data_IF_537061879659
#
_entry.id   IF_537061879659
#
_cell.length_a   1.000
_cell.length_b   1.000
_cell.length_c   1.000
_cell.angle_alpha   90.00
_cell.angle_beta   90.00
_cell.angle_gamma   90.00
#
_symmetry.space_group_name_H-M   'P 1'
#
loop_
_entity.id
_entity.type
_entity.pdbx_description
1 polymer ?
#
# COMPACT_ATOMS: atom_id res chain seq x y z
N UNK A 1 10.95 -5.57 -9.76
CA UNK A 1 9.31 -5.13 -9.49
C UNK A 1 8.94 -3.46 -10.20
N UNK A 2 8.23 -3.25 -10.96
CA UNK A 2 7.80 -2.59 -12.11
C UNK A 2 6.31 -2.24 -12.04
N UNK A 3 5.53 -1.00 -11.87
CA UNK A 3 4.39 -1.06 -11.65
C UNK A 3 3.80 0.04 -13.19
N UNK A 4 3.05 -0.55 -13.83
CA UNK A 4 2.65 -0.41 -15.23
C UNK A 4 0.77 0.73 -15.42
N UNK A 5 0.97 1.33 -14.70
CA UNK A 5 -0.50 2.00 -14.16
C UNK A 5 -1.40 2.07 -15.86
N UNK A 6 -0.50 2.46 -17.03
CA UNK A 6 -1.26 2.65 -17.89
C UNK A 6 -2.08 0.77 -18.30
N UNK A 7 -1.88 -0.06 -18.19
CA UNK A 7 -2.22 -1.53 -18.17
C UNK A 7 -2.81 -1.98 -16.37
N UNK A 8 -2.85 -0.81 -15.70
CA UNK A 8 -3.52 -1.74 -14.61
C UNK A 8 -2.78 -3.02 -13.67
N UNK A 9 -1.48 -3.04 -14.28
CA UNK A 9 -0.54 -4.39 -13.84
C UNK A 9 0.77 -4.25 -12.62
N UNK A 10 0.81 -4.72 -11.84
CA UNK A 10 1.99 -4.67 -11.53
C UNK A 10 3.09 -6.13 -11.76
N UNK A 11 4.12 -5.50 -12.03
CA UNK A 11 5.41 -7.07 -12.19
C UNK A 11 6.22 -7.31 -10.83
N UNK A 12 5.93 -8.54 -10.54
CA UNK A 12 6.48 -9.22 -9.61
C UNK A 12 7.76 -9.95 -9.96
N UNK A 13 8.76 -10.23 -9.04
CA UNK A 13 10.00 -10.82 -9.22
C UNK A 13 9.73 -11.89 -9.07
N UNK A 14 10.54 -12.58 -10.27
CA UNK A 14 10.21 -13.66 -10.27
C UNK A 14 8.63 -14.51 -10.81
N UNK A 15 7.66 -13.97 -11.35
CA UNK A 15 6.40 -14.19 -11.76
C UNK A 15 7.28 -13.91 -13.68
N UNK A 16 7.42 -14.66 -14.31
CA UNK A 16 8.04 -14.47 -15.43
C UNK A 16 7.73 -15.92 -16.17
N UNK A 17 7.33 -15.88 -17.54
CA UNK A 17 6.69 -16.70 -18.70
C UNK A 17 7.44 -16.70 -19.58
N UNK A 18 8.14 -17.84 -20.64
CA UNK A 18 9.32 -17.95 -21.54
C UNK A 18 8.15 -17.60 -23.21
N UNK A 19 8.85 -16.88 -23.73
CA UNK A 19 8.20 -16.75 -25.10
C UNK A 19 8.60 -18.09 -26.20
N UNK A 20 8.01 -18.07 -27.16
CA UNK A 20 8.53 -18.80 -28.21
C UNK A 20 10.22 -18.87 -28.60
N UNK A 21 10.33 -17.74 -28.36
CA UNK A 21 12.16 -17.26 -29.35
C UNK A 21 13.01 -17.61 -27.73
N UNK A 22 12.45 -17.61 -26.43
CA UNK A 22 13.54 -18.48 -25.46
C UNK A 22 13.95 -16.90 -24.78
N UNK A 23 13.19 -15.76 -24.95
CA UNK A 23 13.53 -14.72 -23.96
C UNK A 23 12.50 -14.80 -22.95
N UNK A 24 12.61 -14.14 -21.67
CA UNK A 24 12.02 -14.17 -20.56
C UNK A 24 11.34 -12.75 -20.50
N UNK A 25 9.54 -13.05 -20.04
CA UNK A 25 9.15 -12.11 -19.81
C UNK A 25 8.02 -11.71 -18.60
N UNK A 26 8.34 -10.78 -17.78
CA UNK A 26 7.06 -10.61 -16.89
C UNK A 26 5.80 -10.36 -17.16
N UNK A 27 4.92 -11.13 -16.21
CA UNK A 27 3.83 -11.55 -16.45
C UNK A 27 3.00 -10.58 -15.50
N UNK A 28 1.98 -9.89 -16.22
CA UNK A 28 1.20 -8.84 -15.57
C UNK A 28 0.14 -9.67 -14.51
N UNK A 29 0.33 -8.99 -13.23
CA UNK A 29 -1.20 -9.57 -12.52
C UNK A 29 -1.43 -8.08 -11.91
N UNK A 30 -3.10 -7.97 -11.57
CA UNK A 30 -3.90 -7.07 -10.84
C UNK A 30 -3.87 -7.22 -9.85
N UNK A 31 -3.07 -5.62 -9.01
CA UNK A 31 -2.90 -5.55 -7.89
C UNK A 31 -3.31 -5.59 -6.62
N UNK A 32 -5.07 -5.31 -6.65
CA UNK A 32 -5.62 -6.48 -5.69
C UNK A 32 -6.04 -7.88 -5.34
N UNK A 33 -5.03 -8.71 -6.45
CA UNK A 33 -4.68 -10.06 -6.40
C UNK A 33 -3.38 -10.48 -5.85
N UNK A 34 -2.95 -9.46 -5.09
CA UNK A 34 -1.93 -9.93 -4.33
C UNK A 34 -1.33 -8.72 -2.78
N UNK A 35 -0.31 -9.60 -2.09
CA UNK A 35 -0.30 -8.88 -0.57
C UNK A 35 1.34 -8.39 -0.78
N UNK A 36 0.60 -7.16 0.15
CA UNK A 36 2.29 -6.41 0.42
C UNK A 36 3.06 -7.53 1.73
N UNK A 37 3.95 -7.91 1.49
CA UNK A 37 4.87 -8.85 2.25
C UNK A 37 5.58 -7.64 3.69
N UNK A 38 6.67 -6.86 2.43
CA UNK A 38 7.26 -5.77 3.28
C UNK A 38 7.27 -4.67 2.11
N UNK A 39 7.02 -3.14 3.09
CA UNK A 39 7.07 -2.55 2.74
C UNK A 39 8.43 -1.62 2.58
N UNK A 40 9.02 -1.10 1.07
CA UNK A 40 10.24 -0.07 1.41
C UNK A 40 9.58 1.16 2.23
N UNK A 41 10.04 1.48 3.20
CA UNK A 41 10.08 2.88 4.18
C UNK A 41 10.78 4.04 3.42
N UNK A 42 9.84 5.29 3.36
CA UNK A 42 10.53 6.55 2.93
C UNK A 42 9.96 7.56 3.59
N UNK A 43 10.71 9.17 3.56
CA UNK A 43 10.04 9.92 4.29
C UNK A 43 8.42 10.47 4.39
N UNK A 44 8.30 10.49 2.94
CA UNK A 44 6.18 10.31 2.33
C UNK A 44 5.03 8.71 2.76
N UNK A 45 6.07 7.81 3.00
CA UNK A 45 5.12 6.84 3.54
C UNK A 45 5.03 6.74 4.87
N UNK A 46 5.73 6.87 6.06
CA UNK A 46 6.25 6.98 7.01
C UNK A 46 4.94 8.16 7.39
N UNK A 47 4.81 9.46 7.13
CA UNK A 47 4.26 10.24 7.31
C UNK A 47 2.81 9.84 6.59
N UNK A 48 2.19 9.13 5.39
CA UNK A 48 1.21 8.73 5.03
C UNK A 48 0.34 7.41 6.12
N UNK A 49 1.14 6.90 6.77
CA UNK A 49 1.01 5.90 7.38
C UNK A 49 0.61 6.42 8.53
N UNK A 50 1.17 6.87 9.26
CA UNK A 50 0.77 7.95 10.33
C UNK A 50 -0.32 8.51 10.28
N UNK A 51 -0.56 8.74 9.18
CA UNK A 51 -1.81 9.67 8.98
C UNK A 51 -2.69 9.19 8.78
N UNK A 52 -2.96 7.61 8.49
CA UNK A 52 -3.73 6.72 7.83
C UNK A 52 -3.87 6.17 8.99
N UNK A 53 -3.17 6.20 9.67
CA UNK A 53 -3.58 5.09 11.59
C UNK A 53 -4.19 6.38 12.37
N UNK A 54 -3.93 7.41 12.04
CA UNK A 54 -4.89 8.60 12.82
C UNK A 54 -6.32 8.61 12.44
N UNK A 55 -6.46 8.59 11.19
CA UNK A 55 -7.71 8.78 10.76
C UNK A 55 -8.85 7.44 11.01
N UNK A 56 -7.52 6.34 11.13
CA UNK A 56 -8.67 5.04 10.99
C UNK A 56 -8.80 5.22 12.93
N UNK A 57 -8.00 5.34 13.88
CA UNK A 57 -8.10 4.91 15.65
C UNK A 57 -9.41 6.35 15.72
N UNK A 58 -9.59 7.22 15.05
CA UNK A 58 -10.88 8.60 15.02
C UNK A 58 -11.95 7.52 14.58
N UNK A 59 -11.95 6.74 13.66
CA UNK A 59 -13.22 5.78 13.26
C UNK A 59 -14.03 4.81 14.02
N UNK A 60 -12.74 3.99 14.45
CA UNK A 60 -12.60 2.78 14.75
C UNK A 60 -13.09 2.67 16.26
N UNK A 61 -13.37 3.72 16.88
CA UNK A 61 -13.81 4.08 18.51
C UNK A 61 -12.86 3.37 18.78
N UNK A 62 -11.36 3.77 19.34
CA UNK A 62 -10.61 3.99 20.07
C UNK A 62 -10.27 5.43 20.62
N UNK A 63 -11.00 6.75 19.62
CA UNK A 63 -10.93 8.01 20.40
C UNK A 63 -12.85 8.56 20.70
N UNK A 64 -13.51 7.46 19.95
CA UNK A 64 -14.73 7.86 20.08
C UNK A 64 -15.20 8.09 21.55
N UNK A 65 -15.45 9.13 22.16
CA UNK A 65 -16.06 9.37 23.55
C UNK A 65 -15.14 10.05 24.05
N UNK A 66 -13.72 9.75 24.17
CA UNK A 66 -12.80 9.88 24.54
C UNK A 66 -11.96 11.74 24.64
N UNK A 67 -13.14 12.42 25.52
CA UNK A 67 -12.32 13.91 25.70
C UNK A 67 -10.62 13.76 26.30
N UNK A 68 -9.90 14.71 25.69
CA UNK A 68 -8.15 14.93 26.01
C UNK A 68 -9.01 16.34 26.39
N UNK A 69 -8.31 17.45 28.04
CA UNK A 69 -8.44 18.54 28.13
C UNK A 69 -8.26 19.53 27.22
N UNK A 70 -7.49 19.30 26.33
CA UNK A 70 -6.89 20.52 25.10
C UNK A 70 -7.95 20.60 24.33
N UNK A 71 -9.01 19.61 23.81
CA UNK A 71 -10.61 19.72 23.52
C UNK A 71 -11.55 20.30 24.12
N UNK A 72 -11.36 20.27 25.08
CA UNK A 72 -12.33 21.64 25.84
C UNK A 72 -11.97 22.81 26.04
N UNK A 73 -10.85 22.75 25.67
CA UNK A 73 -10.47 24.13 26.21
C UNK A 73 -10.36 25.27 24.95
N UNK A 74 -10.87 24.77 24.01
CA UNK A 74 -11.06 25.70 22.34
C UNK A 74 -12.37 25.61 22.25
#
# INVERSE_FOLDING_TARGET
>A
MRVYRKKYVVHVDKITREKANGTTVHVGIHPSNVQVTKLKMDKDRRSLLERKAAGRARVTGILKGKHTEETIEE
#
